data_IF_420488120863
#
_entry.id   IF_420488120863
#
_cell.length_a   1.000
_cell.length_b   1.000
_cell.length_c   1.000
_cell.angle_alpha   90.00
_cell.angle_beta   90.00
_cell.angle_gamma   90.00
#
_symmetry.space_group_name_H-M   'P 1'
#
loop_
_entity.id
_entity.type
_entity.pdbx_description
1 polymer ?
#
# COMPACT_ATOMS: atom_id res chain seq x y z
N UNK A 1 6.28 4.91 7.81
CA UNK A 1 5.84 4.74 6.40
C UNK A 1 7.71 4.07 6.29
N UNK A 2 8.38 4.13 6.85
CA UNK A 2 9.94 3.35 7.12
C UNK A 2 9.78 1.91 7.23
N UNK A 3 8.73 1.51 7.78
CA UNK A 3 8.29 0.03 7.56
C UNK A 3 7.86 -0.15 6.55
N UNK A 4 6.94 0.04 5.47
CA UNK A 4 6.61 0.01 4.52
C UNK A 4 7.43 -0.31 3.45
N UNK A 5 8.15 0.70 3.36
CA UNK A 5 9.63 0.81 2.55
C UNK A 5 10.64 -0.23 2.92
N UNK A 6 10.71 -0.66 3.94
CA UNK A 6 11.51 -2.09 4.50
C UNK A 6 10.54 -3.07 3.87
N UNK A 7 9.50 -3.39 4.10
CA UNK A 7 8.59 -4.59 3.99
C UNK A 7 8.61 -4.79 2.44
N UNK A 8 8.50 -3.48 1.55
CA UNK A 8 8.81 -3.88 -0.05
C UNK A 8 10.15 -4.19 -0.64
N UNK A 9 11.19 -3.82 -0.10
CA UNK A 9 12.63 -4.25 0.36
C UNK A 9 12.41 -5.62 0.30
N UNK A 10 12.06 -6.25 1.47
CA UNK A 10 11.96 -7.38 2.18
C UNK A 10 11.46 -8.33 0.91
N UNK A 11 10.23 -7.67 0.30
CA UNK A 11 9.26 -8.48 -0.92
C UNK A 11 9.88 -8.69 -2.08
N UNK A 12 11.32 -8.02 -2.45
CA UNK A 12 12.09 -8.26 -3.74
C UNK A 12 13.11 -9.20 -3.09
N UNK A 13 13.37 -9.05 -1.95
CA UNK A 13 14.84 -10.08 -1.48
C UNK A 13 13.91 -11.56 -1.76
N UNK A 14 12.59 -11.66 -1.35
CA UNK A 14 11.66 -13.03 -1.23
C UNK A 14 11.55 -13.66 -2.60
N UNK A 15 11.03 -12.39 -3.51
CA UNK A 15 11.41 -12.74 -5.34
C UNK A 15 12.54 -13.47 -5.82
N UNK A 16 13.54 -12.80 -5.29
CA UNK A 16 14.69 -13.19 -5.86
C UNK A 16 15.34 -14.63 -5.22
N UNK A 17 14.46 -15.11 -4.06
CA UNK A 17 14.69 -16.73 -3.38
C UNK A 17 13.34 -17.11 -4.26
N UNK A 18 12.38 -16.59 -5.38
CA UNK A 18 11.14 -17.76 -5.80
C UNK A 18 10.35 -17.88 -4.85
N UNK A 19 10.80 -17.28 -3.25
CA UNK A 19 9.36 -17.25 -2.70
C UNK A 19 7.97 -16.57 -2.98
N UNK A 20 7.47 -16.67 -3.93
CA UNK A 20 6.54 -16.03 -4.44
C UNK A 20 5.38 -15.39 -3.55
N UNK A 21 4.99 -16.76 -3.16
CA UNK A 21 3.69 -16.15 -1.66
C UNK A 21 4.28 -15.10 -0.95
N UNK A 22 5.43 -15.55 -0.54
CA UNK A 22 5.94 -14.47 0.92
C UNK A 22 6.32 -13.45 0.05
N UNK A 23 6.93 -13.17 -0.82
CA UNK A 23 6.89 -11.57 -1.63
C UNK A 23 5.89 -11.20 -2.01
N UNK A 24 4.55 -12.17 -2.25
CA UNK A 24 3.70 -11.26 -2.27
C UNK A 24 2.58 -10.40 -1.27
N UNK A 25 2.82 -11.30 0.24
CA UNK A 25 1.94 -10.90 1.36
C UNK A 25 2.87 -9.71 2.00
N UNK A 26 3.93 -9.73 1.73
CA UNK A 26 4.99 -8.98 2.09
C UNK A 26 4.61 -7.52 1.14
N UNK A 27 4.75 -7.60 -0.17
CA UNK A 27 3.99 -6.29 -0.79
C UNK A 27 2.58 -6.04 -0.18
N UNK A 28 1.71 -6.61 0.32
CA UNK A 28 0.48 -6.20 0.07
C UNK A 28 0.13 -5.72 1.51
N UNK A 29 0.98 -6.36 2.78
CA UNK A 29 1.77 -6.06 3.70
C UNK A 29 1.87 -4.63 4.36
N UNK A 30 2.87 -4.41 3.01
CA UNK A 30 3.57 -3.31 2.85
C UNK A 30 2.49 -1.83 2.84
N UNK A 31 1.50 -2.44 1.70
CA UNK A 31 0.51 -1.10 1.12
C UNK A 31 -0.65 -0.79 2.44
N UNK A 32 -0.88 -1.80 3.10
CA UNK A 32 -1.90 -1.56 4.55
C UNK A 32 -0.74 -0.89 5.19
N UNK A 33 0.56 -1.16 5.63
CA UNK A 33 1.10 -0.36 6.58
C UNK A 33 1.05 1.12 6.23
N UNK A 34 1.50 1.47 4.96
CA UNK A 34 1.61 2.72 4.32
C UNK A 34 0.03 3.68 4.46
N UNK A 35 -0.89 2.98 4.15
CA UNK A 35 -2.58 3.03 4.44
C UNK A 35 -2.53 3.36 5.96
N UNK A 36 -2.49 2.47 6.86
CA UNK A 36 -2.45 2.75 8.28
C UNK A 36 -1.51 4.44 9.01
N UNK A 37 -0.59 4.56 8.45
CA UNK A 37 0.55 5.66 8.54
C UNK A 37 -0.61 6.82 8.33
N UNK A 38 -0.97 6.62 7.00
CA UNK A 38 -2.02 7.61 6.41
C UNK A 38 -3.43 7.77 7.86
N UNK A 39 -3.82 6.89 7.73
CA UNK A 39 -5.41 6.81 8.56
C UNK A 39 -4.79 7.10 9.90
N UNK A 40 -3.26 6.65 10.77
CA UNK A 40 -3.47 7.24 11.77
C UNK A 40 -3.08 8.99 11.81
N UNK A 41 -3.37 9.75 11.60
CA UNK A 41 -3.12 11.25 10.90
C UNK A 41 -4.45 11.72 11.50
N UNK A 42 -5.37 10.97 10.88
CA UNK A 42 -7.17 11.21 11.46
C UNK A 42 -7.92 10.62 12.08
N UNK A 43 -7.34 9.18 12.62
CA UNK A 43 -7.73 8.30 13.35
C UNK A 43 -6.53 7.35 14.30
N UNK A 44 -6.00 8.26 15.73
CA UNK A 44 -5.18 7.47 16.46
C UNK A 44 -5.16 6.16 16.84
N UNK A 45 -6.55 6.00 16.90
CA UNK A 45 -7.03 4.34 17.49
C UNK A 45 -7.54 3.29 16.71
N UNK A 46 -6.67 3.25 15.19
CA UNK A 46 -7.12 2.25 14.30
C UNK A 46 -6.58 1.07 14.36
N UNK A 47 -7.69 -0.09 14.20
CA UNK A 47 -6.87 -1.30 14.52
C UNK A 47 -6.14 -1.40 13.38
N UNK A 48 -5.33 -2.89 13.48
CA UNK A 48 -4.12 -2.99 12.80
C UNK A 48 -4.58 -3.96 11.92
N UNK A 49 -5.97 -4.74 11.52
CA UNK A 49 -6.49 -5.20 11.12
C UNK A 49 -6.65 -4.92 9.72
N UNK A 50 -5.94 -5.49 8.56
CA UNK A 50 -6.14 -5.26 7.25
C UNK A 50 -7.35 -4.79 6.41
N UNK A 51 -8.51 -4.95 6.50
CA UNK A 51 -9.75 -5.31 6.34
C UNK A 51 -10.14 -3.60 6.49
N UNK A 52 -9.97 -2.95 8.62
CA UNK A 52 -10.35 -1.58 8.52
C UNK A 52 -9.38 -1.12 8.00
N UNK A 53 -7.89 -1.11 8.37
CA UNK A 53 -7.12 -0.07 7.06
C UNK A 53 -7.63 0.49 6.07
N UNK A 54 -8.09 -0.77 5.14
CA UNK A 54 -8.25 -0.01 3.95
C UNK A 54 -9.56 0.96 3.85
N UNK A 55 -10.73 0.11 4.83
CA UNK A 55 -11.65 0.66 4.73
C UNK A 55 -11.42 2.38 5.15
N UNK A 56 -10.77 2.63 6.67
CA UNK A 56 -10.88 3.55 6.85
C UNK A 56 -10.01 4.77 5.54
N UNK A 57 -9.03 3.88 4.91
CA UNK A 57 -8.11 4.67 4.38
C UNK A 57 -9.60 5.15 3.14
N UNK A 58 -9.95 3.82 2.32
CA UNK A 58 -10.72 4.59 1.60
C UNK A 58 -11.73 5.86 1.87
N UNK A 59 -12.61 5.65 2.95
CA UNK A 59 -13.06 6.25 2.96
C UNK A 59 -12.62 7.95 3.39
N UNK A 60 -11.45 7.90 3.96
CA UNK A 60 -11.22 9.44 4.29
C UNK A 60 -9.97 9.76 3.47
N UNK A 61 -9.36 8.81 2.71
CA UNK A 61 -8.19 9.26 1.37
C UNK A 61 -8.65 9.17 0.27
N UNK A 62 -9.86 8.23 -0.23
CA UNK A 62 -9.84 7.87 -1.79
C UNK A 62 -11.20 8.61 -1.84
N UNK A 63 -12.52 8.45 -1.37
CA UNK A 63 -13.97 9.52 -1.27
C UNK A 63 -13.84 11.30 -1.16
N UNK A 64 -12.74 11.38 -0.65
CA UNK A 64 -12.75 13.19 -0.10
C UNK A 64 -11.52 13.15 -1.42
N UNK A 65 -10.92 12.41 -2.01
CA UNK A 65 -9.80 12.53 -3.22
C UNK A 65 -8.10 13.14 -2.50
N UNK A 66 -7.89 13.13 -0.95
CA UNK A 66 -6.89 13.68 -0.16
C UNK A 66 -5.64 13.19 -1.23
N UNK A 67 -6.00 11.50 -1.25
CA UNK A 67 -4.91 11.01 -1.85
C UNK A 67 -3.86 10.83 -3.31
N UNK A 68 -5.84 11.88 -4.10
CA UNK A 68 -5.49 12.16 -5.34
C UNK A 68 -4.22 12.95 -5.58
N UNK A 69 -3.23 12.57 -6.38
CA UNK A 69 -2.09 13.38 -7.10
C UNK A 69 -2.72 14.09 -8.35
N UNK A 70 -2.27 15.28 -8.51
CA UNK A 70 -2.83 15.91 -9.74
C UNK A 70 -2.27 15.48 -10.74
N UNK A 71 -1.51 14.43 -11.25
CA UNK A 71 -1.48 13.22 -12.27
C UNK A 71 -2.41 12.21 -12.30
N UNK A 72 -2.24 11.43 -11.79
CA UNK A 72 -2.32 10.25 -11.20
C UNK A 72 -4.10 9.60 -10.38
N UNK A 73 -5.06 11.21 -10.10
CA UNK A 73 -5.92 10.98 -9.63
C UNK A 73 -6.16 9.73 -8.93
N UNK A 74 -5.84 9.31 -7.89
CA UNK A 74 -6.26 8.06 -7.44
C UNK A 74 -5.17 6.86 -7.60
N UNK A 75 -4.62 6.71 -9.12
CA UNK A 75 -4.41 5.27 -9.48
C UNK A 75 -4.21 4.55 -8.69
N UNK A 76 -3.31 4.72 -7.85
CA UNK A 76 -2.28 3.76 -7.37
C UNK A 76 -2.86 3.27 -6.35
N UNK A 77 -4.36 4.03 -5.78
CA UNK A 77 -4.72 3.01 -4.70
C UNK A 77 -5.91 1.88 -5.28
N UNK A 78 -5.93 1.89 -6.64
CA UNK A 78 -6.72 0.62 -7.18
C UNK A 78 -5.83 -0.66 -6.82
N UNK A 79 -4.29 -0.23 -6.72
CA UNK A 79 -3.45 -1.75 -6.66
C UNK A 79 -3.83 -1.88 -5.48
N UNK A 80 -3.86 -1.37 -3.81
CA UNK A 80 -4.34 -1.89 -2.93
C UNK A 80 -5.77 -2.57 -2.95
N UNK A 81 -6.30 -1.89 -3.19
CA UNK A 81 -7.91 -2.58 -3.55
C UNK A 81 -8.02 -3.83 -4.19
N UNK A 82 -7.50 -3.63 -5.23
CA UNK A 82 -7.54 -4.89 -5.98
C UNK A 82 -6.81 -5.97 -5.17
N UNK A 83 -5.45 -5.90 -5.07
CA UNK A 83 -5.11 -6.84 -4.27
C UNK A 83 -5.80 -7.67 -3.13
N UNK A 84 -5.96 -6.32 -1.97
CA UNK A 84 -6.80 -6.69 -1.31
C UNK A 84 -8.50 -7.56 -1.61
N UNK A 85 -9.21 -6.97 -2.45
CA UNK A 85 -10.41 -7.65 -2.96
C UNK A 85 -10.65 -8.80 -3.77
N UNK A 86 -9.24 -9.23 -4.88
CA UNK A 86 -8.69 -10.52 -5.51
C UNK A 86 -7.72 -11.21 -4.53
N UNK A 87 -7.35 -11.18 -3.71
CA UNK A 87 -6.39 -12.09 -3.04
C UNK A 87 -5.01 -11.78 -3.42
N UNK A 88 -4.08 -12.78 -2.90
CA UNK A 88 -3.14 -13.20 -3.60
C UNK A 88 -2.55 -13.26 -5.16
N UNK A 89 -1.61 -12.58 -5.63
CA UNK A 89 -1.48 -12.70 -7.23
C UNK A 89 -1.20 -14.24 -7.55
N UNK A 90 -1.03 -14.39 -8.79
CA UNK A 90 -0.31 -15.83 -9.07
C UNK A 90 0.88 -16.03 -9.28
N UNK A 91 1.48 -17.13 -8.30
CA UNK A 91 2.88 -17.43 -7.79
C UNK A 91 4.13 -17.90 -8.84
N UNK A 92 4.12 -16.71 -9.71
CA UNK A 92 4.95 -16.37 -10.59
C UNK A 92 5.96 -15.30 -10.47
N UNK A 93 7.20 -15.30 -10.84
CA UNK A 93 7.63 -14.10 -10.86
C UNK A 93 7.23 -12.78 -11.61
N UNK A 94 6.54 -12.86 -12.69
CA UNK A 94 5.86 -11.62 -13.38
C UNK A 94 4.63 -10.85 -12.78
N UNK A 95 4.06 -11.82 -12.25
CA UNK A 95 2.99 -11.41 -11.57
C UNK A 95 3.50 -10.91 -10.28
N UNK A 96 4.15 -11.54 -9.15
CA UNK A 96 5.03 -11.01 -7.99
C UNK A 96 5.73 -9.61 -8.24
N UNK A 97 6.68 -9.27 -9.06
CA UNK A 97 7.36 -8.11 -9.60
C UNK A 97 6.49 -6.85 -9.87
N UNK A 98 5.50 -7.21 -11.02
CA UNK A 98 3.97 -6.57 -10.93
C UNK A 98 3.50 -5.83 -9.84
N UNK A 99 3.23 -7.02 -8.45
CA UNK A 99 2.71 -6.30 -7.59
C UNK A 99 3.63 -5.52 -6.30
N UNK A 100 4.61 -5.66 -6.57
CA UNK A 100 6.10 -4.95 -5.82
C UNK A 100 6.33 -3.91 -6.49
N UNK A 101 6.27 -3.89 -7.87
CA UNK A 101 5.98 -2.23 -8.08
C UNK A 101 5.21 -1.55 -8.09
N UNK A 102 4.15 -2.10 -8.30
CA UNK A 102 2.64 -1.46 -7.75
C UNK A 102 3.00 -0.94 -6.44
N UNK A 103 3.37 -2.10 -5.21
CA UNK A 103 3.54 -1.58 -3.84
C UNK A 103 4.31 -0.34 -3.75
N UNK A 104 5.74 -0.58 -4.19
CA UNK A 104 6.36 1.22 -4.58
C UNK A 104 5.81 2.29 -4.86
N UNK A 105 5.16 1.90 -5.85
CA UNK A 105 4.43 3.34 -6.17
C UNK A 105 3.59 3.69 -5.18
N UNK A 106 2.58 3.04 -4.77
CA UNK A 106 1.82 3.29 -3.56
C UNK A 106 2.28 3.51 -2.77
N UNK A 107 3.58 3.36 -2.22
CA UNK A 107 4.11 4.05 -1.10
C UNK A 107 4.88 5.56 -1.18
N UNK A 108 5.13 5.71 -2.40
CA UNK A 108 5.02 6.87 -2.90
C UNK A 108 4.33 7.84 -2.65
N UNK A 109 3.35 7.75 -3.64
CA UNK A 109 1.81 8.40 -3.26
C UNK A 109 1.68 8.23 -2.29
N UNK A 110 1.40 7.51 -1.40
CA UNK A 110 1.16 7.71 0.48
C UNK A 110 2.05 8.13 1.14
N UNK A 111 3.62 8.51 1.06
CA UNK A 111 4.56 9.61 1.68
C UNK A 111 4.52 10.87 0.76
N UNK A 112 3.78 10.95 -0.11
CA UNK A 112 3.64 12.74 -1.33
C UNK A 112 1.92 12.98 -0.11
N UNK A 113 1.22 11.61 0.32
CA UNK A 113 0.17 12.40 0.48
C UNK A 113 0.01 13.07 2.46
N UNK A 114 1.14 11.93 2.90
CA UNK A 114 1.35 12.34 4.36
C UNK A 114 2.40 13.78 4.45
N UNK A 115 3.30 14.04 3.98
CA UNK A 115 4.15 15.22 3.52
C UNK A 115 3.00 16.38 3.22
N UNK A 116 1.82 16.30 2.54
CA UNK A 116 0.99 17.31 2.41
C UNK A 116 0.09 17.58 3.23
N UNK A 117 -0.19 16.34 3.87
CA UNK A 117 -0.99 16.74 5.03
C UNK A 117 -0.74 16.90 6.51
N UNK A 118 0.95 16.86 6.59
CA UNK A 118 1.50 17.76 7.65
C UNK A 118 2.54 18.88 8.21
N UNK A 119 2.07 19.55 6.75
CA UNK A 119 2.47 20.90 6.73
C UNK A 119 0.96 21.60 6.73
N UNK A 120 0.19 21.39 6.74
CA UNK A 120 -1.19 22.17 7.29
C UNK A 120 -1.60 22.55 8.58
#
# INVERSE_FOLDING_TARGET
>A
MADAEREVFEAQLELEKKNYAEADALAYRSMVGASRALVKQQVYDIPERPESVVEEFTHRFLDTELFYDKYAKGKFARYLLQRHQQGPVHADADSVHQLIDQAQLFIDAAYACYARCAVE
#
